data_IF_581658464754
#
_entry.id   IF_581658464754
#
_cell.length_a   1.000
_cell.length_b   1.000
_cell.length_c   1.000
_cell.angle_alpha   90.00
_cell.angle_beta   90.00
_cell.angle_gamma   90.00
#
_symmetry.space_group_name_H-M   'P 1'
#
loop_
_entity.id
_entity.type
_entity.pdbx_description
1 polymer ?
#
# COMPACT_ATOMS: atom_id res chain seq x y z
N UNK A 1 -42.43 2.26 -27.82
CA UNK A 1 -41.29 2.32 -27.30
C UNK A 1 -41.92 2.37 -25.56
N UNK A 2 -41.75 1.51 -24.44
CA UNK A 2 -41.51 1.72 -23.05
C UNK A 2 -40.58 2.44 -23.30
N UNK A 3 -40.49 3.30 -22.63
CA UNK A 3 -39.38 4.51 -22.25
C UNK A 3 -38.90 3.47 -20.81
N UNK A 4 -37.74 2.89 -20.92
CA UNK A 4 -36.91 2.38 -19.45
C UNK A 4 -37.05 3.09 -18.71
N UNK A 5 -37.60 3.00 -17.62
CA UNK A 5 -37.45 4.26 -16.52
C UNK A 5 -36.28 3.84 -15.75
N UNK A 6 -35.14 4.59 -15.60
CA UNK A 6 -34.23 4.16 -14.78
C UNK A 6 -34.16 4.43 -12.90
N UNK A 7 -34.12 3.31 -12.37
CA UNK A 7 -34.62 3.32 -11.36
C UNK A 7 -33.11 4.05 -10.18
N UNK A 8 -33.23 4.44 -9.59
CA UNK A 8 -32.08 5.05 -8.34
C UNK A 8 -31.97 4.86 -6.71
N UNK A 9 -31.11 4.40 -5.84
CA UNK A 9 -31.55 4.61 -4.25
C UNK A 9 -30.10 5.17 -4.19
N UNK A 10 -30.56 6.34 -3.55
CA UNK A 10 -29.61 7.32 -2.87
C UNK A 10 -29.17 7.45 -1.16
N UNK A 11 -27.93 6.69 -1.39
CA UNK A 11 -27.63 5.84 0.58
C UNK A 11 -26.90 7.81 0.68
N UNK A 12 -26.95 7.76 2.08
CA UNK A 12 -26.38 8.76 2.53
C UNK A 12 -26.17 8.36 4.54
N UNK A 13 -25.82 9.62 4.88
CA UNK A 13 -25.37 9.50 6.23
C UNK A 13 -26.26 10.40 7.50
N UNK A 14 -26.96 10.22 8.59
CA UNK A 14 -27.66 11.14 9.07
C UNK A 14 -27.13 12.32 9.51
N UNK A 15 -25.98 12.95 8.88
CA UNK A 15 -25.63 13.63 9.57
C UNK A 15 -25.81 15.34 9.99
N UNK A 16 -26.69 15.86 9.40
CA UNK A 16 -27.72 16.86 10.06
C UNK A 16 -29.13 17.08 9.28
N UNK A 17 -29.99 17.98 9.58
CA UNK A 17 -31.36 18.14 9.25
C UNK A 17 -30.79 19.11 7.69
N UNK A 18 -29.98 19.89 7.71
CA UNK A 18 -29.70 20.30 6.68
C UNK A 18 -28.96 19.67 5.39
N UNK A 19 -28.37 18.63 5.66
CA UNK A 19 -27.78 17.18 5.11
C UNK A 19 -28.94 16.52 4.37
N UNK A 20 -29.72 15.83 5.17
CA UNK A 20 -31.26 15.23 5.19
C UNK A 20 -31.70 16.24 3.79
N UNK A 21 -32.50 16.91 4.26
CA UNK A 21 -32.91 18.25 3.26
C UNK A 21 -32.24 18.37 2.28
N UNK A 22 -31.10 18.19 2.16
CA UNK A 22 -30.41 18.57 0.17
C UNK A 22 -30.48 17.17 -0.39
N UNK A 23 -30.62 15.61 0.50
CA UNK A 23 -30.47 14.47 -0.02
C UNK A 23 -31.74 14.84 -0.78
N UNK A 24 -33.15 15.06 0.18
CA UNK A 24 -34.24 15.03 -0.06
C UNK A 24 -34.65 15.63 -1.52
N UNK A 25 -34.05 17.01 -1.11
CA UNK A 25 -34.22 18.22 -2.27
C UNK A 25 -33.28 17.04 -3.70
N UNK A 26 -32.61 16.64 -3.83
CA UNK A 26 -31.57 15.89 -5.11
C UNK A 26 -32.44 15.29 -5.10
N UNK A 27 -32.67 14.03 -4.98
CA UNK A 27 -33.73 12.84 -5.32
C UNK A 27 -35.14 13.68 -5.67
N UNK A 28 -35.58 14.49 -5.16
CA UNK A 28 -36.62 14.92 -6.07
C UNK A 28 -36.46 15.64 -7.50
N UNK A 29 -34.77 16.00 -7.45
CA UNK A 29 -34.79 16.80 -8.53
C UNK A 29 -34.69 15.77 -9.65
N UNK A 30 -33.82 14.77 -9.30
CA UNK A 30 -33.89 13.34 -9.89
C UNK A 30 -34.85 12.91 -10.74
N UNK A 31 -36.06 12.74 -10.01
CA UNK A 31 -37.27 12.57 -10.37
C UNK A 31 -38.35 13.50 -11.09
N UNK A 32 -38.03 15.09 -10.48
CA UNK A 32 -39.02 16.03 -11.32
C UNK A 32 -38.39 16.20 -12.80
N UNK A 33 -37.28 16.48 -12.97
CA UNK A 33 -36.33 16.95 -13.68
C UNK A 33 -35.94 16.39 -14.56
N UNK A 34 -35.60 14.94 -14.49
CA UNK A 34 -34.91 13.69 -15.84
C UNK A 34 -35.76 12.64 -15.56
N UNK A 35 -36.59 12.72 -15.12
CA UNK A 35 -37.49 11.14 -15.11
C UNK A 35 -36.56 9.82 -14.37
N UNK A 36 -35.54 10.15 -13.68
CA UNK A 36 -34.87 8.85 -12.98
C UNK A 36 -36.38 8.51 -11.40
N UNK A 37 -36.61 7.46 -11.22
CA UNK A 37 -37.32 6.90 -10.30
C UNK A 37 -36.22 6.31 -9.37
N UNK A 38 -36.01 8.28 -8.85
CA UNK A 38 -34.92 7.97 -7.49
C UNK A 38 -36.04 7.28 -5.89
N UNK A 39 -35.14 6.75 -4.79
CA UNK A 39 -35.43 6.78 -4.00
C UNK A 39 -34.69 6.69 -2.74
N UNK A 40 -34.57 7.56 -1.69
CA UNK A 40 -34.37 7.42 -0.22
C UNK A 40 -34.62 7.09 0.96
N UNK A 41 -33.87 6.43 1.71
CA UNK A 41 -34.29 5.72 3.17
C UNK A 41 -35.70 7.00 3.65
N UNK A 42 -35.32 8.12 3.71
CA UNK A 42 -36.73 8.67 4.25
C UNK A 42 -38.11 8.79 3.18
N UNK A 43 -37.89 8.57 2.05
CA UNK A 43 -39.42 7.98 1.83
C UNK A 43 -39.52 6.57 2.22
N UNK A 44 -38.96 5.74 2.62
CA UNK A 44 -39.83 4.48 2.80
C UNK A 44 -39.54 3.87 4.21
N UNK A 45 -39.22 4.52 5.34
CA UNK A 45 -38.92 4.42 6.87
C UNK A 45 -40.36 4.78 7.69
N UNK A 46 -40.67 5.41 6.66
CA UNK A 46 -42.66 6.31 7.19
C UNK A 46 -43.58 4.82 6.75
N UNK A 47 -43.20 4.34 5.43
CA UNK A 47 -44.55 3.20 5.39
C UNK A 47 -44.51 1.80 5.81
N UNK A 48 -43.06 1.61 6.49
CA UNK A 48 -43.03 0.46 7.01
C UNK A 48 -41.67 0.45 8.08
N UNK A 49 -41.74 -0.81 8.55
CA UNK A 49 -41.12 -0.97 9.86
C UNK A 49 -39.90 -1.86 8.82
N UNK A 50 -38.87 -1.14 8.83
CA UNK A 50 -37.72 -1.37 8.18
C UNK A 50 -36.68 -1.57 8.57
N UNK A 51 -35.58 -2.46 8.55
CA UNK A 51 -34.50 -2.99 8.56
C UNK A 51 -33.25 -2.07 7.60
N UNK A 52 -32.87 -1.00 8.23
CA UNK A 52 -31.52 -0.53 7.24
C UNK A 52 -30.54 -1.29 6.38
N UNK A 53 -30.39 -2.99 6.80
CA UNK A 53 -29.87 -4.14 6.56
C UNK A 53 -30.60 -4.59 5.17
N UNK A 54 -31.52 -4.60 5.08
CA UNK A 54 -32.75 -5.29 3.83
C UNK A 54 -32.96 -4.01 3.23
N UNK A 55 -33.10 -2.91 3.54
CA UNK A 55 -33.08 -1.60 2.83
C UNK A 55 -32.55 -1.47 1.80
N UNK A 56 -30.71 -1.19 2.53
CA UNK A 56 -29.49 -1.37 1.17
C UNK A 56 -29.65 -2.88 0.70
N UNK A 57 -29.83 -3.72 0.83
CA UNK A 57 -29.42 -4.99 -0.10
C UNK A 57 -30.86 -4.98 -1.18
N UNK A 58 -31.82 -4.83 -0.25
CA UNK A 58 -32.85 -4.49 -1.82
C UNK A 58 -32.77 -3.61 -2.56
N UNK A 59 -32.20 -2.49 -2.64
CA UNK A 59 -31.93 -0.54 -2.79
C UNK A 59 -30.32 -1.59 -4.15
N UNK A 60 -29.56 -2.02 -3.55
CA UNK A 60 -28.31 -2.56 -4.51
C UNK A 60 -29.02 -4.24 -5.51
N UNK A 61 -29.97 -4.33 -4.98
CA UNK A 61 -30.59 -5.92 -6.01
C UNK A 61 -31.82 -4.97 -7.16
N UNK A 62 -32.56 -4.23 -7.02
CA UNK A 62 -33.66 -3.82 -7.29
C UNK A 62 -33.71 -2.99 -8.20
N UNK A 63 -32.60 -1.31 -7.81
CA UNK A 63 -32.10 -0.43 -8.47
C UNK A 63 -31.21 -0.31 -9.32
N UNK A 64 -31.75 0.12 -10.74
CA UNK A 64 -30.11 -0.08 -11.41
C UNK A 64 -29.09 0.70 -11.28
N UNK A 65 -29.23 2.21 -10.12
CA UNK A 65 -27.81 2.20 -9.94
C UNK A 65 -27.80 2.67 -8.33
N UNK A 66 -26.91 3.06 -7.42
CA UNK A 66 -26.58 3.75 -5.80
C UNK A 66 -26.05 4.57 -6.08
N UNK A 67 -26.69 6.17 -5.87
CA UNK A 67 -25.97 7.13 -5.66
C UNK A 67 -25.64 7.36 -3.86
N UNK A 68 -24.39 7.07 -3.48
CA UNK A 68 -23.59 7.23 -2.62
C UNK A 68 -23.31 8.58 -1.87
N UNK A 69 -23.72 9.46 -1.22
CA UNK A 69 -23.16 10.26 -0.81
C UNK A 69 -22.28 10.61 0.89
N UNK A 70 -21.18 10.93 -0.19
CA UNK A 70 -20.30 11.00 0.88
C UNK A 70 -19.80 12.32 1.46
N UNK A 71 -19.75 12.34 3.17
CA UNK A 71 -19.24 12.93 4.00
C UNK A 71 -18.65 12.29 4.97
N UNK A 72 -17.46 13.79 5.97
CA UNK A 72 -16.97 13.41 6.47
C UNK A 72 -17.04 12.79 7.69
N UNK A 73 -18.30 12.55 7.88
CA UNK A 73 -18.94 11.55 8.87
C UNK A 73 -19.53 10.44 8.52
N UNK A 74 -19.45 10.04 7.08
CA UNK A 74 -19.67 8.88 6.45
C UNK A 74 -18.41 8.49 6.22
N UNK A 75 -17.21 9.02 6.08
CA UNK A 75 -15.93 8.73 5.83
C UNK A 75 -15.26 8.27 7.13
N UNK A 76 -15.65 8.63 8.21
CA UNK A 76 -15.08 8.38 9.65
C UNK A 76 -15.88 7.25 10.09
N UNK A 77 -17.42 7.05 9.98
CA UNK A 77 -17.72 5.65 10.13
C UNK A 77 -17.43 4.58 9.63
N UNK A 78 -17.08 5.28 7.97
CA UNK A 78 -16.80 3.67 7.22
C UNK A 78 -15.51 2.96 7.39
N UNK A 79 -14.27 4.07 7.60
CA UNK A 79 -12.93 3.60 8.16
C UNK A 79 -12.76 3.77 9.70
N UNK A 80 -13.61 3.61 10.47
CA UNK A 80 -13.75 3.27 12.12
C UNK A 80 -14.54 2.02 12.23
N UNK A 81 -14.86 1.42 11.60
CA UNK A 81 -15.89 0.32 11.66
C UNK A 81 -16.93 0.32 12.79
N UNK A 82 -17.09 1.95 12.94
CA UNK A 82 -17.78 2.31 14.59
C UNK A 82 -19.41 2.38 13.85
N UNK A 83 -20.23 2.10 14.99
CA UNK A 83 -21.47 2.69 14.64
C UNK A 83 -22.35 2.62 13.17
N UNK A 84 -23.07 1.31 12.95
CA UNK A 84 -23.82 0.97 12.32
C UNK A 84 -23.04 1.09 10.18
N UNK A 85 -22.12 1.85 9.83
CA UNK A 85 -21.34 2.24 8.47
C UNK A 85 -20.14 1.57 8.45
N UNK A 86 -19.76 0.69 9.54
CA UNK A 86 -18.79 -0.70 9.21
C UNK A 86 -19.87 -1.29 8.41
N UNK A 87 -20.54 -1.12 7.93
CA UNK A 87 -21.90 -2.08 7.44
C UNK A 87 -22.06 -1.79 6.04
N UNK A 88 -22.34 -0.53 5.65
CA UNK A 88 -22.60 0.22 4.26
C UNK A 88 -21.06 -0.83 3.60
N UNK A 89 -19.58 -0.16 4.31
CA UNK A 89 -18.38 -0.80 3.98
C UNK A 89 -18.24 -2.37 3.75
N UNK A 90 -19.33 -2.96 4.20
CA UNK A 90 -19.30 -4.45 3.82
C UNK A 90 -19.90 -4.79 2.66
N UNK A 91 -21.00 -4.00 2.34
CA UNK A 91 -21.97 -4.30 1.08
C UNK A 91 -21.55 -3.29 -0.33
N UNK A 92 -20.78 -2.48 0.42
CA UNK A 92 -20.02 -1.67 -0.81
C UNK A 92 -19.02 -2.24 -1.91
N UNK A 93 -18.13 -2.86 -0.95
CA UNK A 93 -17.06 -3.81 -1.00
C UNK A 93 -17.56 -4.77 -2.22
N UNK A 94 -18.00 -6.01 -1.94
CA UNK A 94 -18.70 -6.86 -2.34
C UNK A 94 -19.14 -6.25 -4.20
N UNK A 95 -19.61 -5.35 -4.04
CA UNK A 95 -20.45 -4.79 -5.57
C UNK A 95 -19.49 -4.02 -6.09
N UNK A 96 -18.22 -3.62 -5.87
CA UNK A 96 -17.20 -2.97 -6.31
C UNK A 96 -16.30 -3.49 -6.86
N UNK A 97 -16.73 -5.20 -6.40
CA UNK A 97 -15.95 -6.16 -6.96
C UNK A 97 -16.31 -6.92 -8.46
N UNK A 98 -17.81 -6.85 -8.41
CA UNK A 98 -18.53 -8.06 -8.55
C UNK A 98 -19.53 -7.04 -9.96
N UNK A 99 -20.03 -5.45 -9.34
CA UNK A 99 -20.18 -4.97 -10.43
C UNK A 99 -20.23 -2.82 -9.95
N UNK A 100 -18.96 -2.49 -10.18
CA UNK A 100 -18.56 -1.29 -9.99
C UNK A 100 -19.41 -0.18 -10.63
N UNK A 101 -19.68 -0.32 -11.75
CA UNK A 101 -20.19 0.54 -12.29
C UNK A 101 -22.07 0.91 -12.19
N UNK A 102 -22.35 -0.02 -11.47
CA UNK A 102 -23.83 0.55 -10.77
C UNK A 102 -23.60 1.29 -9.61
N UNK A 103 -22.45 1.69 -9.11
CA UNK A 103 -21.94 2.53 -7.85
C UNK A 103 -21.79 4.34 -8.54
N UNK A 104 -22.39 5.18 -8.19
CA UNK A 104 -22.13 6.55 -8.13
C UNK A 104 -21.75 7.21 -6.79
N UNK A 105 -20.46 7.38 -6.48
CA UNK A 105 -20.46 8.35 -5.59
C UNK A 105 -20.39 9.50 -5.99
N UNK A 106 -21.02 10.45 -4.74
CA UNK A 106 -21.12 11.59 -4.81
C UNK A 106 -20.82 12.51 -3.54
N UNK A 107 -19.93 13.53 -3.38
CA UNK A 107 -19.43 14.41 -1.76
C UNK A 107 -20.14 15.30 -1.43
N UNK A 108 -20.30 16.08 -0.26
CA UNK A 108 -21.02 17.08 -0.64
C UNK A 108 -19.81 17.03 1.77
N UNK A 109 -18.84 18.22 1.42
CA UNK A 109 -18.18 18.82 2.82
C UNK A 109 -18.06 20.05 2.64
N UNK A 110 -17.58 20.28 3.94
CA UNK A 110 -17.76 22.03 4.22
C UNK A 110 -15.53 22.10 4.64
N UNK A 111 -15.15 21.44 4.00
CA UNK A 111 -13.69 21.76 3.73
C UNK A 111 -13.02 20.81 3.17
N UNK A 112 -12.62 19.67 3.31
CA UNK A 112 -11.47 18.48 2.77
C UNK A 112 -12.14 17.55 2.32
N UNK A 113 -12.40 17.31 0.85
CA UNK A 113 -12.68 16.64 -0.02
C UNK A 113 -12.43 15.02 0.43
N UNK A 114 -10.60 15.05 0.81
CA UNK A 114 -9.76 13.59 1.33
C UNK A 114 -10.53 13.40 2.76
N UNK A 115 -10.85 13.83 3.76
CA UNK A 115 -11.75 13.54 4.63
C UNK A 115 -12.88 12.90 4.55
N UNK A 116 -13.90 13.19 3.58
CA UNK A 116 -15.26 12.52 3.18
C UNK A 116 -14.88 12.05 2.71
N UNK A 117 -14.14 11.31 1.67
CA UNK A 117 -13.95 10.01 0.93
C UNK A 117 -12.93 9.27 2.04
N UNK A 118 -14.19 7.71 2.59
CA UNK A 118 -13.27 6.73 2.87
C UNK A 118 -12.28 6.51 2.18
N UNK A 119 -11.43 5.47 2.97
CA UNK A 119 -9.64 5.06 2.48
C UNK A 119 -10.49 4.00 1.14
N UNK A 120 -11.06 3.14 1.49
CA UNK A 120 -10.86 2.43 0.41
C UNK A 120 -12.01 2.69 -0.89
N UNK A 121 -12.44 3.88 -0.85
CA UNK A 121 -12.85 4.71 -1.94
C UNK A 121 -12.37 6.04 -2.89
N UNK A 122 -10.80 6.13 -2.36
CA UNK A 122 -10.10 7.06 -2.87
C UNK A 122 -9.69 6.80 -4.51
N UNK A 123 -9.99 5.36 -4.55
CA UNK A 123 -9.24 5.46 -6.19
C UNK A 123 -10.63 5.76 -7.68
N UNK A 124 -11.54 5.40 -6.91
CA UNK A 124 -12.67 5.91 -7.56
C UNK A 124 -13.10 7.45 -7.87
N UNK A 125 -14.11 7.47 -9.24
CA UNK A 125 -14.26 8.79 -9.34
C UNK A 125 -15.38 9.88 -8.60
N UNK A 126 -15.20 10.49 -8.26
CA UNK A 126 -16.58 11.19 -7.01
C UNK A 126 -16.93 12.50 -7.66
N UNK A 127 -18.22 12.50 -7.85
CA UNK A 127 -18.91 13.87 -8.17
C UNK A 127 -18.67 15.16 -7.18
N UNK A 128 -18.13 15.91 -7.17
CA UNK A 128 -18.06 17.12 -5.96
C UNK A 128 -19.41 17.91 -6.02
N UNK A 129 -20.24 17.86 -5.37
CA UNK A 129 -21.13 18.72 -4.61
C UNK A 129 -21.30 20.02 -3.88
N UNK A 130 -19.61 20.17 -3.14
CA UNK A 130 -19.64 20.64 -2.08
C UNK A 130 -19.98 22.62 -2.46
N UNK A 131 -19.91 22.63 -3.33
CA UNK A 131 -20.08 23.93 -3.97
C UNK A 131 -21.23 23.92 -4.38
N UNK A 132 -21.95 24.86 -3.76
CA UNK A 132 -23.31 25.41 -4.44
C UNK A 132 -23.13 25.98 -5.63
N UNK A 133 -22.28 26.86 -5.93
CA UNK A 133 -22.19 27.55 -7.27
C UNK A 133 -22.43 26.45 -8.26
N UNK A 134 -22.16 25.17 -8.43
CA UNK A 134 -21.24 24.38 -9.06
C UNK A 134 -22.23 23.49 -9.35
N UNK A 135 -23.27 23.48 -8.82
CA UNK A 135 -24.51 22.43 -8.47
C UNK A 135 -25.33 22.14 -9.60
N UNK A 136 -25.22 23.03 -11.08
CA UNK A 136 -26.66 22.88 -11.72
C UNK A 136 -25.12 22.07 -12.91
N UNK A 137 -24.07 22.34 -12.66
CA UNK A 137 -22.75 21.46 -13.73
C UNK A 137 -23.18 20.25 -13.35
N UNK A 138 -22.85 20.02 -11.96
CA UNK A 138 -22.27 18.67 -11.39
C UNK A 138 -23.59 18.00 -11.34
N UNK A 139 -24.84 18.50 -11.39
CA UNK A 139 -25.87 17.49 -11.36
C UNK A 139 -26.00 17.29 -12.53
N UNK A 140 -25.57 17.98 -13.61
CA UNK A 140 -25.56 18.01 -15.44
C UNK A 140 -24.38 16.33 -15.48
N UNK A 141 -23.61 16.70 -14.45
CA UNK A 141 -22.30 15.73 -14.32
C UNK A 141 -22.86 13.92 -13.88
N UNK A 142 -23.62 14.03 -12.91
CA UNK A 142 -24.74 13.25 -12.29
C UNK A 142 -25.66 11.92 -13.50
N UNK A 143 -26.07 13.20 -14.32
CA UNK A 143 -27.08 12.61 -15.20
C UNK A 143 -25.96 11.84 -16.43
N UNK A 144 -25.36 12.94 -16.84
CA UNK A 144 -24.44 11.64 -17.69
C UNK A 144 -23.64 10.50 -17.21
N UNK A 145 -23.83 10.55 -15.95
CA UNK A 145 -22.91 9.03 -15.15
C UNK A 145 -24.32 8.14 -15.17
N UNK A 146 -25.96 8.76 -14.81
CA UNK A 146 -27.07 7.79 -14.54
C UNK A 146 -27.61 6.96 -16.32
N UNK A 147 -27.26 8.26 -17.19
CA UNK A 147 -27.87 7.70 -18.76
C UNK A 147 -26.60 7.09 -19.44
N UNK A 148 -25.40 6.53 -18.96
CA UNK A 148 -24.39 6.56 -19.98
C UNK A 148 -23.82 7.03 -20.80
N UNK A 149 -24.47 8.54 -20.98
CA UNK A 149 -24.04 9.36 -21.63
C UNK A 149 -22.61 9.87 -21.63
N UNK A 150 -21.61 10.01 -22.35
CA UNK A 150 -20.30 10.56 -22.09
C UNK A 150 -20.24 11.94 -22.29
N UNK A 151 -19.94 12.91 -21.21
CA UNK A 151 -20.12 14.36 -20.88
C UNK A 151 -19.29 14.96 -22.26
N UNK A 152 -18.24 14.33 -22.29
CA UNK A 152 -17.63 15.05 -23.83
C UNK A 152 -17.35 14.31 -25.34
N UNK A 153 -17.97 14.53 -25.97
CA UNK A 153 -17.61 13.43 -27.37
C UNK A 153 -16.52 13.91 -27.79
N UNK A 154 -15.23 12.40 -28.00
CA UNK A 154 -14.16 12.27 -28.43
C UNK A 154 -14.06 13.02 -29.52
N UNK A 155 -13.29 13.52 -30.24
CA UNK A 155 -13.44 14.18 -31.70
C UNK A 155 -13.13 13.44 -32.34
N UNK A 156 -13.81 13.28 -34.04
CA UNK A 156 -12.93 12.40 -35.13
C UNK A 156 -11.67 12.03 -35.63
N UNK A 157 -10.78 10.60 -35.10
CA UNK A 157 -9.78 10.71 -35.72
C UNK A 157 -8.75 11.86 -36.76
N UNK A 158 -7.90 12.38 -36.76
CA UNK A 158 -7.58 12.95 -37.46
C UNK A 158 -6.70 12.13 -38.67
N UNK A 159 -6.33 12.94 -39.68
CA UNK A 159 -5.16 11.40 -40.62
C UNK A 159 -3.97 11.42 -39.62
N UNK A 160 -3.20 10.02 -39.73
CA UNK A 160 -2.63 10.19 -39.72
C UNK A 160 -1.09 10.78 -40.12
N UNK A 161 -0.33 11.87 -39.83
CA UNK A 161 0.73 12.37 -40.09
C UNK A 161 1.40 11.72 -41.11
N UNK A 162 2.22 12.22 -42.28
CA UNK A 162 2.79 11.64 -43.46
C UNK A 162 4.49 11.87 -42.24
N UNK A 163 4.93 10.78 -41.48
CA UNK A 163 5.88 10.39 -41.29
C UNK A 163 7.00 9.72 -41.49
N UNK A 164 7.53 10.88 -42.16
CA UNK A 164 8.72 9.99 -42.62
C UNK A 164 9.94 9.68 -41.51
N UNK A 165 10.28 7.54 -41.61
CA UNK A 165 11.02 7.71 -41.00
C UNK A 165 12.40 8.55 -40.76
N UNK A 166 13.24 8.75 -39.49
CA UNK A 166 14.34 9.80 -39.49
C UNK A 166 15.51 8.13 -40.03
N UNK A 167 16.08 7.66 -40.90
CA UNK A 167 17.08 6.97 -40.91
C UNK A 167 18.11 7.12 -39.95
N UNK A 168 17.59 6.26 -39.07
CA UNK A 168 18.91 6.06 -37.59
C UNK A 168 19.69 4.97 -38.26
N UNK A 169 20.94 5.56 -38.73
CA UNK A 169 21.61 4.12 -39.51
C UNK A 169 22.01 3.17 -38.60
N UNK A 170 21.37 1.75 -38.80
CA UNK A 170 21.79 0.52 -37.87
C UNK A 170 23.02 0.16 -37.56
N UNK A 171 23.57 0.58 -36.47
CA UNK A 171 24.84 0.12 -36.16
C UNK A 171 24.00 -1.13 -35.08
N UNK A 172 24.88 -2.18 -35.54
CA UNK A 172 24.61 -3.49 -34.45
C UNK A 172 24.52 -3.13 -33.15
N UNK A 173 23.23 -3.76 -32.38
CA UNK A 173 22.51 -2.92 -31.20
C UNK A 173 24.25 -3.50 -30.39
N UNK A 174 24.04 -1.91 -29.90
CA UNK A 174 25.18 -1.38 -28.59
C UNK A 174 23.98 -1.51 -27.55
N UNK A 175 24.56 -1.82 -26.70
CA UNK A 175 24.14 -2.29 -25.37
C UNK A 175 23.31 -0.99 -24.47
N UNK A 176 22.62 -1.38 -24.01
CA UNK A 176 21.30 -0.08 -23.30
C UNK A 176 22.25 0.63 -23.19
N UNK A 177 22.10 2.23 -23.49
CA UNK A 177 22.44 3.64 -22.87
C UNK A 177 22.12 3.63 -21.54
N UNK A 178 22.74 3.15 -20.74
CA UNK A 178 22.71 3.34 -19.13
C UNK A 178 22.72 5.15 -19.31
N UNK A 179 21.99 5.65 -19.08
CA UNK A 179 21.70 7.09 -18.44
C UNK A 179 22.42 6.50 -17.18
N UNK A 180 24.17 6.83 -16.61
CA UNK A 180 24.27 6.60 -15.70
C UNK A 180 23.96 7.72 -14.41
N UNK A 181 23.03 7.60 -14.23
CA UNK A 181 22.29 7.75 -13.07
C UNK A 181 23.12 8.39 -11.53
N UNK A 182 24.02 9.43 -11.41
CA UNK A 182 24.19 9.87 -10.17
C UNK A 182 23.26 10.11 -9.54
N UNK A 183 23.56 9.66 -7.78
CA UNK A 183 23.19 9.53 -7.02
C UNK A 183 23.90 10.19 -5.69
N UNK A 184 25.10 9.87 -6.08
CA UNK A 184 25.97 11.25 -4.87
C UNK A 184 26.96 10.87 -5.72
N UNK A 185 27.59 12.20 -4.97
CA UNK A 185 29.36 13.03 -5.59
C UNK A 185 29.70 13.82 -4.62
N UNK A 186 29.19 13.70 -2.79
CA UNK A 186 29.32 14.52 -2.33
C UNK A 186 31.55 14.52 -1.87
N UNK A 187 31.53 15.63 -1.45
CA UNK A 187 32.94 16.13 -1.36
C UNK A 187 33.08 15.45 0.36
N UNK A 188 33.23 14.16 0.24
CA UNK A 188 33.62 13.27 1.45
C UNK A 188 33.82 11.53 1.41
N UNK A 189 34.89 11.07 2.24
CA UNK A 189 34.72 9.46 1.71
C UNK A 189 33.29 8.80 2.31
N UNK A 190 32.43 7.91 0.86
CA UNK A 190 31.41 7.07 1.28
C UNK A 190 31.14 5.69 1.35
N UNK A 191 30.87 5.04 2.02
CA UNK A 191 30.62 3.37 1.59
C UNK A 191 29.48 3.37 0.96
N UNK A 192 29.19 2.43 0.04
CA UNK A 192 27.51 1.68 -0.34
C UNK A 192 27.72 -0.07 0.00
N UNK A 193 26.56 -0.27 0.67
CA UNK A 193 26.30 -1.74 0.73
C UNK A 193 24.89 -2.32 0.36
N UNK A 194 25.17 -2.72 -0.86
CA UNK A 194 24.23 -3.51 -1.29
C UNK A 194 23.09 -4.70 -0.40
N UNK A 195 21.65 -4.69 -0.76
CA UNK A 195 20.95 -5.18 -0.16
C UNK A 195 19.58 -5.51 -1.10
N UNK A 196 18.95 -6.92 -0.58
CA UNK A 196 18.26 -7.76 -1.48
C UNK A 196 17.37 -6.79 -2.69
N UNK A 197 16.87 -5.69 -1.70
CA UNK A 197 15.58 -4.51 -2.11
C UNK A 197 16.04 -3.27 -2.18
N UNK A 198 17.70 -2.81 -2.36
CA UNK A 198 18.13 -1.68 -1.55
C UNK A 198 19.09 -1.39 -1.37
N UNK A 199 19.73 -0.41 -1.39
CA UNK A 199 21.49 -0.04 -0.99
C UNK A 199 21.72 0.96 0.49
N UNK A 200 22.60 0.88 0.76
CA UNK A 200 23.10 1.47 2.12
C UNK A 200 23.55 2.53 1.46
N UNK A 201 23.70 3.67 1.65
CA UNK A 201 25.24 5.01 1.38
C UNK A 201 25.55 5.37 3.03
N UNK A 202 26.79 5.09 3.38
CA UNK A 202 27.41 5.57 4.65
C UNK A 202 27.96 6.81 4.17
N UNK A 203 28.03 7.90 4.78
CA UNK A 203 28.59 8.84 4.48
C UNK A 203 28.92 10.23 5.77
N UNK A 204 29.11 11.13 5.91
CA UNK A 204 29.71 12.12 7.03
C UNK A 204 31.13 11.38 7.72
N UNK A 205 31.81 10.44 7.42
CA UNK A 205 32.19 9.66 8.24
C UNK A 205 33.81 10.48 8.99
N UNK A 206 33.32 10.92 10.26
CA UNK A 206 34.03 11.54 10.96
C UNK A 206 34.69 10.96 12.26
N UNK A 207 35.78 11.76 13.06
CA UNK A 207 36.07 10.70 13.93
C UNK A 207 35.98 11.21 15.55
N UNK A 208 36.45 11.36 16.72
CA UNK A 208 35.82 11.31 17.64
C UNK A 208 36.43 12.82 18.04
N UNK A 209 37.83 13.89 17.14
CA UNK A 209 38.48 14.59 17.73
C UNK A 209 37.73 16.08 16.88
N UNK A 210 36.78 15.36 15.97
CA UNK A 210 35.94 16.45 15.48
C UNK A 210 34.90 16.85 16.34
N UNK A 211 34.20 18.13 16.24
CA UNK A 211 33.35 18.93 17.13
C UNK A 211 32.11 18.27 17.07
N UNK A 212 31.98 17.59 15.78
CA UNK A 212 30.62 17.42 15.65
C UNK A 212 30.46 16.08 14.56
N UNK A 213 30.95 15.07 15.16
CA UNK A 213 30.76 13.84 14.55
C UNK A 213 30.33 12.73 14.65
N UNK A 214 29.83 12.71 13.39
CA UNK A 214 28.80 11.34 13.48
C UNK A 214 29.06 10.45 12.30
N UNK A 215 28.28 8.96 11.74
CA UNK A 215 28.21 8.56 10.85
C UNK A 215 26.91 8.58 9.85
N UNK A 216 26.39 8.99 8.95
CA UNK A 216 24.91 9.10 8.75
C UNK A 216 25.11 8.11 7.70
N UNK A 217 23.51 6.70 8.01
CA UNK A 217 22.97 6.10 7.35
C UNK A 217 22.07 6.42 6.28
N UNK A 218 22.49 6.56 4.96
CA UNK A 218 20.94 6.63 4.01
C UNK A 218 20.58 4.95 3.35
N UNK A 219 19.38 4.85 3.49
CA UNK A 219 18.73 3.63 2.79
C UNK A 219 17.71 4.12 1.66
N UNK A 220 18.44 3.46 0.08
CA UNK A 220 17.80 4.22 -1.29
C UNK A 220 17.25 2.65 -1.68
N UNK A 221 16.31 2.73 -2.62
CA UNK A 221 15.63 1.59 -3.55
C UNK A 221 16.35 1.72 -4.58
N UNK A 222 16.52 0.74 -5.25
CA UNK A 222 17.12 0.85 -6.68
C UNK A 222 16.75 1.16 -7.87
N UNK A 223 15.35 1.76 -8.05
CA UNK A 223 15.07 3.13 -8.90
C UNK A 223 16.20 4.69 -7.97
N UNK A 224 16.90 4.23 -7.50
CA UNK A 224 17.26 5.87 -6.99
C UNK A 224 16.47 6.14 -5.70
N UNK A 225 15.24 6.10 -5.56
CA UNK A 225 14.56 6.21 -4.37
C UNK A 225 15.13 6.29 -2.87
N UNK A 226 15.11 7.69 -2.17
CA UNK A 226 15.61 7.73 -0.65
C UNK A 226 14.20 7.36 -0.15
N UNK A 227 14.82 6.52 1.04
CA UNK A 227 13.94 5.60 1.67
C UNK A 227 13.94 6.41 3.33
N UNK A 228 15.11 7.02 3.94
CA UNK A 228 15.14 7.01 5.25
C UNK A 228 16.70 7.15 5.56
N UNK A 229 17.01 8.29 6.45
CA UNK A 229 18.50 8.35 6.62
C UNK A 229 18.29 8.42 8.30
N UNK A 230 19.51 7.92 9.14
CA UNK A 230 20.29 7.72 10.58
C UNK A 230 21.24 8.27 10.54
N UNK A 231 21.51 9.42 11.46
CA UNK A 231 22.85 9.99 12.11
C UNK A 231 22.71 9.50 13.05
N UNK A 232 24.07 8.92 13.52
CA UNK A 232 24.84 8.06 14.60
C UNK A 232 26.07 8.93 15.24
N UNK A 233 25.39 9.52 16.06
CA UNK A 233 26.03 10.23 16.68
C UNK A 233 27.07 9.78 18.46
N UNK A 234 28.03 10.21 18.84
CA UNK A 234 28.12 9.42 20.07
C UNK A 234 27.59 9.79 21.20
N UNK A 235 26.89 10.67 21.42
CA UNK A 235 25.61 10.94 22.40
C UNK A 235 24.55 9.54 21.71
N UNK A 236 24.21 8.90 20.38
CA UNK A 236 23.19 8.36 20.92
C UNK A 236 23.86 6.52 20.69
N UNK A 237 22.77 6.31 21.97
CA UNK A 237 23.36 5.24 22.48
C UNK A 237 23.02 3.87 21.67
N UNK A 238 23.57 2.95 20.94
CA UNK A 238 23.65 1.88 20.45
C UNK A 238 22.99 0.76 21.48
N UNK A 239 22.65 1.27 22.67
CA UNK A 239 22.09 0.06 23.50
C UNK A 239 20.92 -0.50 22.90
N UNK A 240 20.43 0.34 22.07
CA UNK A 240 18.82 -0.17 21.01
C UNK A 240 19.54 -1.68 20.61
N UNK A 241 18.55 -2.74 20.75
CA UNK A 241 19.13 -4.03 19.50
C UNK A 241 19.02 -3.61 18.19
N UNK A 242 19.64 -4.43 17.53
CA UNK A 242 20.40 -4.04 16.34
C UNK A 242 19.01 -3.96 15.04
N UNK A 243 17.65 -4.86 15.82
CA UNK A 243 16.50 -4.50 15.15
C UNK A 243 15.75 -3.21 14.93
N UNK A 244 16.11 -2.29 15.76
CA UNK A 244 15.53 -1.00 15.92
C UNK A 244 16.45 -0.50 15.11
N UNK A 245 17.56 -0.53 15.20
CA UNK A 245 17.87 0.10 13.74
C UNK A 245 17.97 -0.15 12.24
N UNK A 246 17.88 -1.44 12.35
CA UNK A 246 16.96 -1.57 11.16
C UNK A 246 15.59 -0.90 10.38
N UNK A 247 14.68 -1.01 11.65
CA UNK A 247 13.53 -0.16 11.44
C UNK A 247 13.58 1.51 11.57
N UNK A 248 14.62 1.85 12.18
CA UNK A 248 14.91 3.29 12.07
C UNK A 248 15.42 3.14 10.64
N UNK A 249 16.20 2.72 10.06
CA UNK A 249 16.49 2.77 8.40
C UNK A 249 15.18 2.46 7.75
N UNK A 250 14.16 1.85 8.30
CA UNK A 250 13.04 1.48 7.33
C UNK A 250 13.47 0.27 6.47
N UNK A 251 14.51 -0.36 6.58
CA UNK A 251 14.97 -1.49 6.12
C UNK A 251 13.90 -2.54 5.92
N UNK A 252 13.45 -3.39 4.73
CA UNK A 252 12.30 -4.48 5.26
C UNK A 252 12.99 -5.29 5.97
N UNK A 253 12.08 -6.14 6.50
CA UNK A 253 12.36 -6.88 7.35
C UNK A 253 12.92 -8.29 6.85
N UNK A 254 12.76 -8.77 6.21
CA UNK A 254 13.44 -10.06 5.45
C UNK A 254 14.67 -9.28 4.34
N UNK A 255 15.09 -8.41 4.77
CA UNK A 255 16.41 -7.83 4.32
C UNK A 255 17.43 -7.75 5.48
N UNK A 256 17.12 -7.52 7.02
CA UNK A 256 17.72 -7.52 7.89
C UNK A 256 18.82 -8.50 8.14
N UNK A 257 18.57 -9.63 7.93
CA UNK A 257 20.13 -10.57 7.88
C UNK A 257 21.06 -10.07 7.14
N UNK A 258 21.10 -9.68 5.56
CA UNK A 258 21.84 -9.52 4.78
C UNK A 258 22.44 -7.59 5.23
N UNK A 259 21.44 -7.16 5.71
CA UNK A 259 21.92 -5.53 6.53
C UNK A 259 22.94 -5.51 7.62
N UNK A 260 22.99 -7.11 8.53
CA UNK A 260 23.53 -6.85 9.53
C UNK A 260 25.23 -6.66 9.60
N UNK A 261 25.60 -7.48 8.59
CA UNK A 261 27.12 -6.53 8.51
C UNK A 261 27.25 -5.20 8.17
N UNK A 262 26.34 -4.70 7.67
CA UNK A 262 26.16 -3.29 7.34
C UNK A 262 26.67 -2.26 8.25
N UNK A 263 25.51 -2.40 9.12
CA UNK A 263 25.59 -1.99 10.58
C UNK A 263 26.35 -2.36 11.59
N UNK A 264 26.77 -3.49 11.64
CA UNK A 264 28.10 -3.72 12.53
C UNK A 264 29.46 -2.87 11.70
N UNK A 265 29.47 -2.84 10.67
CA UNK A 265 30.60 -1.62 10.16
C UNK A 265 30.27 -0.67 10.46
N UNK A 266 29.31 -0.31 10.16
CA UNK A 266 28.57 1.12 10.58
C UNK A 266 28.85 1.68 12.06
N UNK A 267 28.80 0.38 13.00
CA UNK A 267 29.10 0.72 14.28
C UNK A 267 30.68 0.63 14.38
N UNK A 268 31.30 0.18 13.60
CA UNK A 268 33.28 0.17 13.62
C UNK A 268 33.55 1.36 13.24
N UNK A 269 32.78 2.57 12.00
CA UNK A 269 33.00 3.42 11.39
C UNK A 269 32.53 4.50 12.79
N UNK A 270 31.96 4.26 13.43
CA UNK A 270 31.39 5.23 14.13
C UNK A 270 32.48 5.17 15.48
N UNK A 271 32.71 4.15 16.06
CA UNK A 271 33.47 3.79 16.81
C UNK A 271 35.54 4.11 17.11
N UNK A 272 35.26 4.85 15.68
CA UNK A 272 36.93 5.32 15.98
C UNK A 272 37.11 6.60 16.55
N UNK A 273 38.36 6.50 17.40
CA UNK A 273 38.97 7.60 17.60
C UNK A 273 39.89 8.33 16.99
N UNK A 274 40.14 7.99 15.85
CA UNK A 274 41.43 8.47 15.13
C UNK A 274 40.71 8.00 13.39
N UNK A 275 42.03 8.35 12.44
CA UNK A 275 41.54 8.18 11.33
C UNK A 275 41.76 6.81 10.76
N UNK A 276 41.24 6.37 9.92
CA UNK A 276 41.09 4.98 9.52
C UNK A 276 41.07 4.77 7.87
N UNK A 277 41.82 3.21 7.54
CA UNK A 277 41.89 3.46 6.19
C UNK A 277 40.26 2.78 5.84
N UNK A 278 39.46 3.44 5.51
CA UNK A 278 38.17 3.02 5.16
C UNK A 278 38.10 1.61 3.79
N UNK A 279 38.56 2.21 3.20
CA UNK A 279 39.04 1.12 1.94
C UNK A 279 39.69 0.17 2.02
N UNK A 280 40.70 0.10 3.37
CA UNK A 280 41.22 -1.31 3.41
C UNK A 280 39.97 -2.33 4.10
N UNK A 281 39.49 -1.41 4.99
CA UNK A 281 38.28 -1.46 5.86
C UNK A 281 36.72 -2.84 4.34
N UNK A 282 36.91 -1.78 3.70
CA UNK A 282 35.60 -2.20 3.16
C UNK A 282 36.08 -3.33 2.28
N UNK A 283 37.40 -3.27 1.34
CA UNK A 283 38.24 -4.38 1.00
C UNK A 283 38.05 -5.76 1.79
N UNK A 284 38.28 -5.48 2.69
CA UNK A 284 38.36 -7.02 3.83
C UNK A 284 36.51 -7.59 3.95
N UNK A 285 35.43 -6.73 4.05
CA UNK A 285 34.21 -7.33 4.21
C UNK A 285 33.94 -7.94 2.62
N UNK A 286 34.47 -7.12 1.76
CA UNK A 286 34.04 -8.00 0.17
C UNK A 286 34.58 -8.95 -0.26
N UNK A 287 35.79 -9.41 0.82
CA UNK A 287 36.98 -10.30 0.70
C UNK A 287 35.95 -11.54 1.38
N UNK A 288 34.88 -11.35 2.21
CA UNK A 288 33.97 -12.32 2.78
C UNK A 288 32.74 -12.30 2.25
N UNK A 289 32.36 -11.91 0.75
CA UNK A 289 31.43 -11.89 -0.22
C UNK A 289 30.14 -10.69 0.13
N UNK A 290 31.03 -9.24 1.29
CA UNK A 290 30.08 -8.57 1.28
C UNK A 290 29.74 -7.62 -0.24
N UNK A 291 28.76 -7.02 -0.01
CA UNK A 291 28.48 -6.11 -1.25
C UNK A 291 28.71 -4.45 -0.82
N UNK A 292 29.79 -4.15 -0.60
CA UNK A 292 30.33 -3.17 0.01
C UNK A 292 31.33 -2.29 -0.65
N UNK A 293 31.27 -1.19 -1.37
CA UNK A 293 32.03 -0.49 -2.17
C UNK A 293 32.19 0.97 -1.39
N UNK A 294 33.65 1.41 -1.60
CA UNK A 294 34.57 2.71 -0.89
C UNK A 294 34.27 3.78 -2.37
N UNK A 295 33.88 4.64 -1.78
CA UNK A 295 34.56 6.08 -3.05
C UNK A 295 34.64 7.21 -2.16
N UNK A 296 35.73 7.70 -2.95
CA UNK A 296 37.29 8.65 -2.61
C UNK A 296 36.33 10.09 -2.61
N UNK A 297 36.62 10.96 -1.61
CA UNK A 297 35.45 12.78 -2.36
C UNK A 297 35.73 13.12 -3.51
N UNK A 298 34.56 13.57 -3.67
CA UNK A 298 33.72 13.70 -5.22
C UNK A 298 33.74 12.67 -6.48
N UNK A 299 34.10 11.09 -5.74
CA UNK A 299 33.91 9.95 -6.78
C UNK A 299 32.18 10.34 -7.40
N UNK A 300 31.88 9.89 -8.59
CA UNK A 300 30.70 9.73 -8.43
C UNK A 300 29.80 8.44 -7.97
N UNK A 301 29.45 8.23 -7.43
CA UNK A 301 28.42 7.13 -6.78
C UNK A 301 27.03 7.29 -8.02
N UNK A 302 27.07 5.95 -9.21
CA UNK A 302 26.04 5.84 -10.06
C UNK A 302 24.88 5.05 -9.37
N UNK A 303 24.11 5.03 -9.47
CA UNK A 303 22.72 4.14 -9.33
C UNK A 303 23.33 2.69 -9.77
N UNK A 304 22.96 1.84 -8.54
CA UNK A 304 23.98 0.33 -8.50
C UNK A 304 22.37 -0.32 -8.98
N UNK A 305 22.86 -1.59 -9.66
CA UNK A 305 21.88 -2.85 -9.72
C UNK A 305 21.71 -3.53 -8.74
N UNK A 306 21.02 -4.33 -8.24
CA UNK A 306 21.48 -5.61 -7.74
C UNK A 306 22.00 -6.62 -7.85
N UNK A 307 23.15 -7.14 -7.58
CA UNK A 307 23.48 -8.54 -7.40
C UNK A 307 22.76 -9.44 -8.10
N UNK A 308 23.14 -10.41 -9.13
CA UNK A 308 22.37 -11.47 -9.48
C UNK A 308 21.93 -12.25 -8.51
N UNK A 309 22.41 -12.94 -7.56
CA UNK A 309 22.03 -13.61 -6.28
C UNK A 309 20.93 -13.06 -5.24
N UNK A 310 20.73 -11.44 -5.77
CA UNK A 310 19.76 -10.73 -5.11
C UNK A 310 18.42 -10.51 -5.97
N UNK A 311 18.46 -11.02 -7.10
CA UNK A 311 17.45 -10.96 -7.79
C UNK A 311 16.09 -11.46 -7.64
N UNK A 312 16.03 -12.68 -7.11
CA UNK A 312 15.12 -13.05 -6.45
C UNK A 312 14.77 -13.20 -5.11
N UNK A 313 15.59 -13.34 -4.40
CA UNK A 313 15.30 -12.00 -3.03
C UNK A 313 14.58 -10.81 -3.28
N UNK A 314 14.96 -9.85 -3.97
CA UNK A 314 14.48 -8.64 -4.53
C UNK A 314 13.18 -9.12 -5.23
N UNK A 315 13.00 -9.82 -5.88
CA UNK A 315 11.62 -10.30 -6.48
C UNK A 315 10.61 -11.05 -5.27
N UNK A 316 10.64 -11.95 -4.44
CA UNK A 316 10.10 -12.23 -3.31
C UNK A 316 10.13 -11.78 -2.44
N UNK A 317 10.86 -10.66 -2.25
CA UNK A 317 11.14 -10.05 -0.45
C UNK A 317 9.50 -9.61 0.48
N UNK A 318 8.65 -9.43 -0.70
CA UNK A 318 7.16 -8.75 0.40
C UNK A 318 6.95 -10.63 0.68
N UNK A 319 7.18 -11.55 0.31
CA UNK A 319 6.22 -13.10 0.48
C UNK A 319 7.24 -13.42 1.54
N UNK A 320 9.06 -13.01 1.81
CA UNK A 320 9.78 -13.18 2.79
C UNK A 320 9.54 -12.28 4.02
N UNK A 321 9.10 -10.91 3.98
CA UNK A 321 8.43 -9.97 4.84
C UNK A 321 7.35 -10.65 5.70
N UNK A 322 6.24 -11.17 4.52
CA UNK A 322 5.24 -11.87 5.56
C UNK A 322 5.76 -12.88 6.51
N UNK A 323 6.68 -13.94 5.56
CA UNK A 323 7.20 -14.98 6.49
C UNK A 323 7.79 -14.99 7.74
N UNK A 324 8.85 -14.01 7.31
CA UNK A 324 9.60 -13.14 8.76
C UNK A 324 8.90 -12.62 9.58
N UNK A 325 7.53 -12.26 9.47
CA UNK A 325 6.39 -11.51 10.69
C UNK A 325 5.57 -12.38 11.23
N UNK A 326 5.45 -13.66 10.88
CA UNK A 326 5.10 -14.71 11.12
C UNK A 326 5.71 -15.56 11.65
N UNK A 327 6.42 -16.02 11.39
CA UNK A 327 7.50 -16.98 12.56
C UNK A 327 8.02 -15.78 13.42
N UNK A 328 7.68 -14.28 14.16
CA UNK A 328 7.96 -13.84 15.02
C UNK A 328 7.25 -13.42 15.83
N UNK A 329 6.01 -13.67 15.45
CA UNK A 329 4.56 -14.12 15.71
C UNK A 329 4.51 -15.56 16.58
N UNK A 330 4.75 -16.21 16.01
CA UNK A 330 5.11 -18.09 16.64
C UNK A 330 5.94 -17.94 17.35
N UNK A 331 7.18 -17.09 17.47
CA UNK A 331 7.78 -17.66 18.24
C UNK A 331 7.95 -16.99 19.71
N UNK A 332 6.82 -15.91 19.08
CA UNK A 332 6.73 -14.77 20.60
C UNK A 332 5.40 -15.69 21.23
N UNK A 333 4.76 -16.43 20.51
CA UNK A 333 3.98 -17.33 21.43
C UNK A 333 4.28 -18.51 22.33
N UNK A 334 5.38 -19.31 21.41
CA UNK A 334 6.50 -20.24 22.03
C UNK A 334 6.77 -19.94 23.32
N UNK A 335 7.78 -18.80 23.21
CA UNK A 335 8.46 -18.21 24.29
C UNK A 335 6.91 -17.78 25.47
N UNK A 336 5.46 -17.49 25.43
CA UNK A 336 4.83 -17.29 26.46
C UNK A 336 4.53 -18.67 26.55
N UNK A 337 3.99 -19.72 26.25
CA UNK A 337 3.75 -20.91 26.00
C UNK A 337 4.42 -21.53 27.34
N UNK A 338 5.88 -21.25 26.85
CA UNK A 338 6.94 -21.56 27.96
C UNK A 338 7.37 -20.64 29.13
N UNK A 339 6.75 -19.88 29.12
CA UNK A 339 6.56 -19.15 30.32
C UNK A 339 7.48 -17.81 29.99
N UNK A 340 8.22 -17.73 29.22
CA UNK A 340 9.52 -16.76 29.09
C UNK A 340 8.69 -15.07 28.87
N UNK A 341 7.82 -15.34 28.57
CA UNK A 341 7.02 -13.65 28.13
C UNK A 341 5.51 -13.81 28.04
N UNK A 342 5.39 -12.88 28.07
CA UNK A 342 3.83 -12.25 27.95
C UNK A 342 2.95 -12.26 27.05
N UNK A 343 1.58 -12.75 26.54
CA UNK A 343 0.74 -11.79 25.26
C UNK A 343 -0.14 -10.97 26.07
N UNK A 344 0.25 -9.41 25.50
CA UNK A 344 -0.22 -8.72 26.38
C UNK A 344 -1.55 -8.24 26.09
N UNK A 345 -1.96 -8.96 24.10
CA UNK A 345 -2.93 -8.66 24.24
C UNK A 345 -3.70 -9.98 23.01
N UNK A 346 -4.11 -10.91 23.14
CA UNK A 346 -4.08 -12.22 21.87
C UNK A 346 -5.36 -11.71 20.87
N UNK A 347 -6.04 -10.91 21.01
CA UNK A 347 -7.05 -10.19 19.82
C UNK A 347 -5.96 -9.77 18.71
N UNK A 348 -5.24 -8.95 19.12
CA UNK A 348 -4.36 -8.41 18.45
C UNK A 348 -3.26 -9.10 17.90
N UNK A 349 -3.34 -10.45 18.16
CA UNK A 349 -2.15 -11.28 17.82
C UNK A 349 -3.16 -12.22 16.58
N UNK A 350 -4.23 -12.17 16.52
CA UNK A 350 -5.15 -13.01 15.52
C UNK A 350 -5.40 -11.90 14.65
N UNK A 351 -5.63 -10.97 14.93
CA UNK A 351 -5.84 -9.77 13.58
C UNK A 351 -4.37 -9.57 13.32
N UNK A 352 -3.60 -9.91 13.80
CA UNK A 352 -2.60 -9.60 13.37
C UNK A 352 -1.85 -10.88 12.37
N UNK A 353 -2.48 -11.99 12.42
CA UNK A 353 -2.46 -13.30 11.74
C UNK A 353 -3.36 -12.87 11.00
N UNK A 354 -4.32 -13.35 10.62
CA UNK A 354 -5.81 -12.97 9.52
C UNK A 354 -4.66 -11.70 8.68
N UNK A 355 -4.45 -10.54 8.90
CA UNK A 355 -3.90 -9.66 8.09
C UNK A 355 -2.82 -10.06 7.48
N UNK A 356 -1.85 -10.89 7.73
CA UNK A 356 -0.68 -11.33 6.82
C UNK A 356 -1.12 -13.02 6.51
N UNK A 357 -2.17 -13.33 6.56
CA UNK A 357 -2.21 -14.35 5.66
C UNK A 357 -3.17 -13.82 4.59
N UNK A 358 -4.48 -12.42 4.54
CA UNK A 358 -4.68 -12.09 3.13
C UNK A 358 -3.82 -11.38 2.49
N UNK A 359 -2.64 -10.86 3.23
CA UNK A 359 -1.25 -10.04 2.31
C UNK A 359 -0.79 -11.71 1.66
N UNK A 360 -0.45 -12.58 2.58
CA UNK A 360 0.10 -13.65 1.97
C UNK A 360 -0.42 -14.19 0.41
N UNK A 361 -1.48 -14.63 0.77
CA UNK A 361 -2.44 -14.79 -0.58
C UNK A 361 -1.97 -14.05 -1.40
N UNK A 362 -2.45 -12.61 -1.31
CA UNK A 362 -2.86 -11.44 -2.56
C UNK A 362 -0.95 -11.79 -3.58
N UNK A 363 -0.21 -11.54 -2.58
CA UNK A 363 1.59 -11.53 -2.63
C UNK A 363 1.52 -12.66 -3.77
N UNK A 364 1.03 -13.74 -3.15
CA UNK A 364 1.48 -15.13 -3.99
C UNK A 364 0.75 -15.48 -5.10
N UNK A 365 -0.41 -15.23 -5.24
CA UNK A 365 -1.12 -14.92 -6.63
C UNK A 365 -0.63 -13.91 -7.64
N UNK A 366 0.39 -12.92 -7.19
CA UNK A 366 0.71 -11.62 -7.57
C UNK A 366 1.96 -12.22 -8.39
N UNK A 367 2.84 -13.46 -7.61
CA UNK A 367 3.91 -13.72 -7.83
C UNK A 367 3.68 -14.87 -8.98
N UNK A 368 2.56 -15.75 -8.87
CA UNK A 368 2.42 -16.80 -9.64
C UNK A 368 2.03 -16.36 -11.07
N UNK A 369 2.12 -17.00 -12.12
CA UNK A 369 1.84 -16.70 -13.34
C UNK A 369 0.36 -17.36 -13.24
N UNK A 370 -0.36 -16.66 -14.00
CA UNK A 370 -2.49 -17.21 -14.15
C UNK A 370 -2.18 -18.88 -14.31
N UNK A 371 -3.04 -19.27 -13.79
CA UNK A 371 -3.33 -21.00 -13.66
C UNK A 371 -1.97 -22.00 -12.87
N UNK A 372 -0.85 -21.22 -12.62
CA UNK A 372 -0.14 -22.05 -11.81
C UNK A 372 -0.63 -22.75 -10.71
N UNK A 373 -0.43 -24.04 -10.85
CA UNK A 373 -0.97 -25.29 -9.93
C UNK A 373 -0.51 -25.35 -8.51
N UNK A 374 1.16 -24.29 -8.34
CA UNK A 374 1.18 -24.02 -7.10
C UNK A 374 0.37 -23.42 -5.89
N UNK A 375 -0.54 -22.91 -6.57
CA UNK A 375 -1.67 -21.88 -5.80
C UNK A 375 -2.47 -23.05 -4.99
N UNK A 376 -2.50 -23.79 -5.68
CA UNK A 376 -3.90 -24.99 -5.29
C UNK A 376 -3.61 -25.39 -3.13
N UNK A 377 -1.82 -25.81 -3.25
CA UNK A 377 -1.45 -26.16 -1.76
C UNK A 377 -1.80 -24.81 -0.97
N UNK A 378 -1.64 -23.45 -1.45
CA UNK A 378 -2.09 -22.33 -0.68
C UNK A 378 -3.65 -22.31 0.24
N UNK A 379 -4.03 -22.23 -1.37
CA UNK A 379 -5.21 -22.57 -1.03
C UNK A 379 -5.81 -23.81 -0.16
N UNK A 380 -5.55 -24.87 -0.17
CA UNK A 380 -5.50 -26.13 1.25
C UNK A 380 -5.36 -25.67 2.39
N UNK A 381 -4.47 -24.83 2.46
CA UNK A 381 -3.60 -24.42 3.74
C UNK A 381 -4.62 -23.48 4.35
N UNK A 382 -4.91 -22.21 3.44
CA UNK A 382 -5.88 -21.20 3.62
C UNK A 382 -7.33 -21.26 4.41
N UNK A 383 -8.04 -22.59 3.00
CA UNK A 383 -9.28 -23.42 3.51
C UNK A 383 -9.52 -23.65 5.05
N UNK A 384 -8.32 -24.42 5.76
CA UNK A 384 -8.27 -24.68 7.07
C UNK A 384 -8.41 -23.70 7.73
N UNK A 385 -8.22 -22.62 7.69
CA UNK A 385 -7.97 -21.38 8.79
C UNK A 385 -9.60 -21.10 9.09
N UNK A 386 -10.42 -21.10 10.68
CA UNK A 386 -11.32 -20.85 10.87
C UNK A 386 -11.08 -20.11 12.62
N UNK A 387 -11.98 -18.42 12.31
CA UNK A 387 -11.83 -17.72 13.08
C UNK A 387 -11.52 -17.67 14.58
N UNK A 388 -12.46 -18.94 14.95
CA UNK A 388 -12.35 -19.64 16.35
C UNK A 388 -11.56 -20.63 17.11
N UNK A 389 -10.49 -20.71 15.88
CA UNK A 389 -9.17 -21.61 16.20
C UNK A 389 -8.63 -21.18 18.05
N UNK A 390 -8.53 -21.87 18.46
CA UNK A 390 -7.60 -21.64 19.77
C UNK A 390 -6.17 -21.43 19.53
N UNK A 391 -5.29 -20.74 20.36
CA UNK A 391 -4.05 -20.27 19.98
C UNK A 391 -3.42 -20.88 19.55
N UNK A 392 -2.86 -22.39 19.88
CA UNK A 392 -2.40 -23.40 19.84
C UNK A 392 -2.71 -23.78 17.97
N UNK A 393 -3.93 -24.05 18.10
CA UNK A 393 -4.54 -24.54 16.70
C UNK A 393 -4.09 -23.29 15.54
N UNK A 394 -4.29 -22.18 15.85
CA UNK A 394 -3.26 -20.94 15.01
C UNK A 394 -2.58 -20.49 14.71
N UNK A 395 -1.53 -20.92 15.74
CA UNK A 395 -0.13 -21.49 15.62
C UNK A 395 0.22 -22.67 15.03
N UNK A 396 -0.10 -23.95 15.27
CA UNK A 396 0.12 -25.13 14.14
C UNK A 396 -0.23 -24.09 12.90
N UNK A 397 -1.20 -24.27 12.10
CA UNK A 397 -1.48 -23.63 10.84
C UNK A 397 -0.83 -22.13 10.32
N UNK A 398 -0.20 -21.34 11.22
CA UNK A 398 0.64 -20.27 10.91
C UNK A 398 1.98 -21.04 10.42
N UNK A 399 2.36 -22.30 11.27
CA UNK A 399 3.90 -22.88 10.50
C UNK A 399 3.51 -23.68 9.43
N UNK A 400 1.90 -24.23 9.02
CA UNK A 400 1.77 -24.77 7.69
C UNK A 400 1.87 -23.83 6.81
N UNK A 401 1.19 -22.77 6.82
CA UNK A 401 0.99 -21.52 6.02
C UNK A 401 2.15 -21.12 5.85
N UNK A 402 3.46 -20.79 6.63
CA UNK A 402 4.80 -20.11 6.00
C UNK A 402 5.14 -21.92 5.69
N UNK A 403 5.22 -22.50 5.95
CA UNK A 403 6.11 -23.77 4.98
C UNK A 403 5.45 -23.38 3.62
N UNK A 404 4.16 -23.07 3.28
CA UNK A 404 3.90 -23.46 1.70
C UNK A 404 4.27 -22.32 1.22
N UNK A 405 4.03 -21.59 1.63
CA UNK A 405 4.85 -19.96 0.99
C UNK A 405 6.49 -20.21 1.01
N UNK A 406 7.38 -20.65 1.58
CA UNK A 406 8.39 -21.17 1.74
C UNK A 406 8.92 -21.80 0.36
N UNK A 407 7.71 -23.18 0.32
CA UNK A 407 7.84 -23.85 -0.99
C UNK A 407 7.60 -23.64 -2.13
N UNK A 408 6.68 -22.62 -2.21
CA UNK A 408 6.02 -21.63 -3.73
C UNK A 408 7.50 -21.05 -4.07
N UNK A 409 8.37 -20.27 -3.03
CA UNK A 409 9.61 -19.61 -3.38
C UNK A 409 10.23 -20.36 -3.75
N UNK A 410 11.04 -20.05 -5.00
CA UNK A 410 12.35 -20.83 -5.42
C UNK A 410 13.20 -20.21 -4.87
N UNK A 411 14.00 -21.19 -4.48
CA UNK A 411 15.18 -21.20 -3.68
C UNK A 411 16.75 -20.73 -4.33
#
# INVERSE_FOLDING_TARGET
MNEEIVNAFVSYSWDSKEHQNWVMNLTNKLRKKVGVDATCDKFEIHSETTDLYSMMTSAIKDNDYVIIVLTENYAQKADDLKGGVGFETMLTKPLLQDNSEKLIFITRHDGDMDKAIPFHLKPFYVIDFSNDEDFDEKFKELLHRIYEIPLFKKASLGKKPDLEPKTIEFKEPQEKNDELIVIDNKDDERVTWLLPRGFLIFDGITYKDCNSWSVTAHYYNYQGKWQHSTHYHESYRWDDSIETQFRKLCIPIADWEFAESALKFLQELREVDSKIDIKDKVKRVKNRGEYANYYSPKEPIFLPEPPEEYLDLKRTGELRDIVKKLRKKRNKYESCFYGYTKIDNEELEYKGIERLRRRGYVIVNNYLEENNTAIKFLEEVIDKYEREMDMKELHEWVDDFVRTIVDIIPK
#
